data_IF_305477752728
#
_entry.id   IF_305477752728
#
_cell.length_a   1.000
_cell.length_b   1.000
_cell.length_c   1.000
_cell.angle_alpha   90.00
_cell.angle_beta   90.00
_cell.angle_gamma   90.00
#
_symmetry.space_group_name_H-M   'P 1'
#
loop_
_entity.id
_entity.type
_entity.pdbx_description
1 polymer ?
#
# COMPACT_ATOMS: atom_id res chain seq x y z
N UNK A 1 15.81 -17.62 -9.20
CA UNK A 1 14.98 -17.14 -7.93
C UNK A 1 14.22 -16.87 -8.76
N UNK A 2 12.17 -17.14 -8.74
CA UNK A 2 11.35 -16.62 -8.99
C UNK A 2 11.17 -14.70 -9.02
N UNK A 3 10.79 -14.24 -9.86
CA UNK A 3 10.31 -12.34 -9.87
C UNK A 3 9.49 -12.31 -8.64
N UNK A 4 10.17 -11.24 -7.95
CA UNK A 4 8.76 -11.30 -6.93
C UNK A 4 7.75 -10.15 -8.13
N UNK A 5 6.67 -10.56 -7.52
CA UNK A 5 5.42 -10.11 -8.76
C UNK A 5 4.63 -8.90 -7.53
N UNK A 6 4.51 -7.86 -8.47
CA UNK A 6 4.23 -6.43 -7.91
C UNK A 6 3.24 -5.87 -8.82
N UNK A 7 2.29 -5.59 -7.93
CA UNK A 7 1.06 -4.57 -8.49
C UNK A 7 0.88 -2.98 -8.20
N UNK A 8 0.41 -2.16 -8.72
CA UNK A 8 0.83 -1.32 -8.79
C UNK A 8 -0.88 -0.07 -8.72
N UNK A 9 -1.22 0.38 -7.58
CA UNK A 9 -2.49 1.12 -7.22
C UNK A 9 -2.40 2.64 -7.49
N UNK A 10 -3.07 3.31 -8.00
CA UNK A 10 -2.77 4.67 -7.75
C UNK A 10 -3.77 5.43 -8.76
N UNK A 11 -4.36 6.73 -8.11
CA UNK A 11 -5.39 7.19 -8.84
C UNK A 11 -5.24 7.55 -10.06
N UNK A 12 -3.83 8.52 -10.55
CA UNK A 12 -3.56 9.08 -11.52
C UNK A 12 -2.90 8.14 -12.49
N UNK A 13 -3.47 7.40 -13.16
CA UNK A 13 -3.13 6.88 -14.55
C UNK A 13 -2.39 6.81 -15.34
N UNK A 14 -1.52 8.14 -15.24
CA UNK A 14 -0.44 9.12 -15.37
C UNK A 14 1.04 8.26 -14.96
N UNK A 15 0.42 8.74 -13.47
CA UNK A 15 1.68 8.09 -12.68
C UNK A 15 1.73 6.90 -12.45
N UNK A 16 0.80 5.94 -12.66
CA UNK A 16 1.06 4.22 -12.38
C UNK A 16 1.50 3.83 -13.21
N UNK A 17 1.19 4.47 -14.64
CA UNK A 17 2.06 4.22 -15.94
C UNK A 17 3.32 3.98 -15.83
N UNK A 18 4.17 5.15 -15.51
CA UNK A 18 5.35 5.81 -15.44
C UNK A 18 5.64 5.29 -14.85
N UNK A 19 5.36 4.24 -13.19
CA UNK A 19 5.85 3.68 -11.99
C UNK A 19 6.35 2.45 -12.68
N UNK A 20 4.78 1.31 -13.00
CA UNK A 20 4.60 0.68 -13.70
C UNK A 20 6.17 0.30 -14.73
N UNK A 21 6.22 1.39 -15.80
CA UNK A 21 7.60 1.14 -16.99
C UNK A 21 8.58 1.12 -15.78
N UNK A 22 9.03 2.01 -14.89
CA UNK A 22 10.28 2.04 -14.15
C UNK A 22 10.67 1.13 -13.51
N UNK A 23 9.33 0.25 -12.52
CA UNK A 23 9.89 -1.18 -12.51
C UNK A 23 9.96 -2.18 -13.14
N UNK A 24 9.62 -2.22 -14.68
CA UNK A 24 9.70 -3.14 -15.77
C UNK A 24 11.29 -3.01 -15.64
N UNK A 25 12.25 -2.12 -15.62
CA UNK A 25 13.53 -1.90 -15.99
C UNK A 25 14.63 -2.87 -15.51
N UNK A 26 13.87 -3.81 -14.02
CA UNK A 26 14.39 -4.27 -13.27
C UNK A 26 14.07 -6.20 -13.68
N UNK A 27 13.82 -6.13 -15.06
CA UNK A 27 13.39 -7.27 -15.35
C UNK A 27 13.92 -8.85 -14.88
N UNK A 28 14.92 -8.70 -14.08
CA UNK A 28 15.43 -9.81 -13.07
C UNK A 28 14.56 -10.14 -12.31
N UNK A 29 14.32 -9.30 -11.54
CA UNK A 29 14.19 -9.38 -10.37
C UNK A 29 12.79 -8.67 -9.47
N UNK A 30 11.72 -8.17 -10.46
CA UNK A 30 10.48 -7.75 -10.25
C UNK A 30 9.51 -8.15 -11.40
N UNK A 31 8.42 -8.63 -11.26
CA UNK A 31 7.71 -9.26 -12.60
C UNK A 31 6.31 -7.99 -12.03
N UNK A 32 5.74 -7.01 -12.71
CA UNK A 32 4.83 -5.81 -12.69
C UNK A 32 3.69 -6.70 -13.42
N UNK A 33 2.86 -6.66 -12.83
CA UNK A 33 1.45 -7.11 -13.12
C UNK A 33 0.08 -6.44 -13.40
N UNK A 34 -0.04 -6.33 -14.49
CA UNK A 34 -0.97 -4.93 -14.58
C UNK A 34 -2.53 -6.20 -15.37
N UNK A 35 -3.55 -5.13 -14.97
CA UNK A 35 -5.06 -5.44 -15.34
C UNK A 35 -5.14 -4.76 -16.78
N UNK A 36 -5.62 -5.06 -17.95
CA UNK A 36 -5.44 -5.04 -19.04
C UNK A 36 -7.52 -4.36 -19.13
N UNK A 37 -7.81 -4.70 -17.81
CA UNK A 37 -9.37 -4.42 -18.15
C UNK A 37 -9.71 -3.03 -17.18
N UNK A 38 -9.01 -2.25 -16.63
CA UNK A 38 -9.14 -1.11 -15.75
C UNK A 38 -9.03 0.15 -17.01
N UNK A 39 -9.11 -0.53 -18.16
CA UNK A 39 -8.86 1.08 -19.06
C UNK A 39 -10.22 1.81 -19.42
N UNK A 40 -10.85 0.85 -19.66
CA UNK A 40 -12.32 1.24 -19.77
C UNK A 40 -13.25 1.97 -19.00
N UNK A 41 -13.00 1.98 -17.68
CA UNK A 41 -13.90 2.88 -16.90
C UNK A 41 -13.61 3.77 -16.04
N UNK A 42 -13.66 5.19 -16.44
CA UNK A 42 -13.93 6.35 -15.39
C UNK A 42 -13.71 7.78 -15.98
N UNK A 43 -14.86 7.85 -16.86
CA UNK A 43 -14.86 9.18 -17.70
C UNK A 43 -16.92 9.26 -17.67
N UNK A 44 -17.51 10.01 -16.56
CA UNK A 44 -18.29 10.50 -16.64
C UNK A 44 -19.21 10.26 -15.08
N UNK A 45 -18.97 11.55 -14.26
CA UNK A 45 -20.64 12.05 -14.33
C UNK A 45 -20.01 13.29 -13.30
N UNK A 46 -20.63 13.83 -13.04
CA UNK A 46 -20.33 15.18 -11.98
C UNK A 46 -21.32 15.34 -10.46
N UNK A 47 -20.58 15.30 -9.12
CA UNK A 47 -20.79 16.49 -7.94
C UNK A 47 -21.87 16.17 -7.13
N UNK A 48 -22.73 15.00 -7.30
CA UNK A 48 -23.43 14.56 -6.42
C UNK A 48 -23.40 13.10 -5.52
N UNK A 49 -22.18 12.20 -6.27
CA UNK A 49 -22.05 10.85 -5.27
C UNK A 49 -20.84 10.80 -5.19
N UNK A 50 -19.99 11.26 -4.05
CA UNK A 50 -18.91 11.19 -3.60
C UNK A 50 -18.82 9.92 -2.27
N UNK A 51 -20.02 9.29 -2.19
CA UNK A 51 -20.12 8.27 -0.83
C UNK A 51 -19.73 6.98 -1.38
N UNK A 52 -20.89 6.82 -2.50
CA UNK A 52 -21.01 5.49 -3.55
C UNK A 52 -19.78 5.27 -4.47
N UNK A 53 -19.17 6.25 -4.62
CA UNK A 53 -18.24 5.95 -5.99
C UNK A 53 -17.09 5.45 -5.33
N UNK A 54 -16.20 5.43 -4.04
CA UNK A 54 -15.50 5.19 -2.82
C UNK A 54 -15.58 3.63 -2.81
N UNK A 55 -17.00 3.26 -2.43
CA UNK A 55 -17.45 2.22 -1.98
C UNK A 55 -17.03 1.22 -3.31
N UNK A 56 -17.36 1.58 -4.85
CA UNK A 56 -16.72 0.51 -5.85
C UNK A 56 -15.04 0.51 -5.98
N UNK A 57 -14.89 1.88 -5.98
CA UNK A 57 -13.01 2.26 -5.72
C UNK A 57 -12.31 1.02 -5.26
N UNK A 58 -12.39 0.81 -3.71
CA UNK A 58 -12.14 -0.11 -3.32
C UNK A 58 -12.38 -1.25 -3.64
N UNK A 59 -13.98 -1.87 -3.39
CA UNK A 59 -14.12 -3.22 -3.88
C UNK A 59 -13.72 -3.72 -5.30
N UNK A 60 -13.73 -2.90 -6.27
CA UNK A 60 -12.65 -2.92 -7.44
C UNK A 60 -11.69 -3.43 -7.33
N UNK A 61 -10.71 -2.83 -6.45
CA UNK A 61 -9.48 -3.05 -6.30
C UNK A 61 -9.16 -3.88 -5.68
N UNK A 62 -10.00 -4.35 -4.24
CA UNK A 62 -9.55 -5.68 -3.76
C UNK A 62 -9.90 -6.99 -4.89
N UNK A 63 -11.31 -6.98 -5.50
CA UNK A 63 -11.33 -7.69 -6.60
C UNK A 63 -10.04 -7.77 -7.67
N UNK A 64 -9.63 -6.60 -8.44
CA UNK A 64 -8.55 -6.35 -8.77
C UNK A 64 -7.87 -7.64 -8.34
N UNK A 65 -6.77 -7.21 -7.51
CA UNK A 65 -5.97 -7.81 -6.56
C UNK A 65 -5.83 -9.13 -6.34
N UNK A 66 -7.14 -9.26 -5.77
CA UNK A 66 -7.54 -10.93 -5.92
C UNK A 66 -7.49 -11.70 -7.24
N UNK A 67 -7.18 -11.15 -7.67
CA UNK A 67 -7.13 -11.83 -9.44
C UNK A 67 -5.40 -12.12 -9.80
N UNK A 68 -5.17 -10.88 -9.79
CA UNK A 68 -3.68 -10.62 -9.56
C UNK A 68 -2.61 -11.37 -9.14
N UNK A 69 -3.54 -11.77 -7.62
CA UNK A 69 -2.18 -12.55 -6.69
C UNK A 69 -0.81 -11.43 -6.47
N UNK A 70 -0.49 -10.47 -6.66
CA UNK A 70 0.53 -9.93 -6.50
C UNK A 70 1.28 -10.13 -5.11
N UNK A 71 2.50 -10.56 -4.94
CA UNK A 71 3.13 -10.65 -3.49
C UNK A 71 3.35 -9.24 -2.91
N UNK A 72 3.17 -8.18 -3.83
CA UNK A 72 3.63 -7.25 -3.14
C UNK A 72 2.45 -6.40 -4.25
N UNK A 73 2.00 -5.42 -3.07
CA UNK A 73 0.86 -4.10 -3.60
C UNK A 73 1.45 -2.57 -3.50
N UNK A 74 1.63 -1.91 -4.70
CA UNK A 74 2.03 -0.53 -4.61
C UNK A 74 1.17 0.34 -4.60
N UNK A 75 0.64 1.12 -3.35
CA UNK A 75 -0.07 2.28 -3.31
C UNK A 75 0.16 3.14 -3.20
N UNK A 76 -0.05 3.90 -4.38
CA UNK A 76 0.28 5.65 -4.51
C UNK A 76 -0.52 6.04 -3.65
N UNK A 77 -0.52 6.85 -2.37
CA UNK A 77 -1.03 7.73 -1.61
C UNK A 77 -1.01 8.98 -1.79
N UNK A 78 -1.57 9.71 -2.72
CA UNK A 78 -1.53 10.98 -2.79
C UNK A 78 -3.20 11.36 -2.18
N UNK A 79 -2.61 12.04 -1.51
CA UNK A 79 -4.21 12.59 -0.79
C UNK A 79 -4.94 11.99 0.66
N UNK A 80 -5.35 11.20 0.84
CA UNK A 80 -5.98 10.96 2.10
C UNK A 80 -6.20 9.45 2.89
N UNK A 81 -4.81 9.68 4.02
CA UNK A 81 -4.51 7.99 4.59
C UNK A 81 -6.01 7.52 5.25
N UNK A 82 -6.57 8.49 5.31
CA UNK A 82 -8.39 7.88 6.35
C UNK A 82 -9.02 7.28 5.36
N UNK A 83 -8.65 7.43 3.65
CA UNK A 83 -9.58 6.74 3.26
C UNK A 83 -8.87 5.45 2.71
N UNK A 84 -7.62 5.65 2.63
CA UNK A 84 -7.04 3.91 2.50
C UNK A 84 -7.07 3.12 3.71
N UNK A 85 -7.36 3.70 4.78
CA UNK A 85 -7.62 2.77 5.66
C UNK A 85 -8.58 1.32 5.75
N UNK A 86 -9.34 2.04 4.87
CA UNK A 86 -10.61 1.04 4.38
C UNK A 86 -10.27 -0.16 3.58
N UNK A 87 -9.25 0.39 2.57
CA UNK A 87 -8.36 -0.24 1.40
C UNK A 87 -7.74 -1.13 2.07
N UNK A 88 -6.70 -0.68 3.07
CA UNK A 88 -5.89 -1.63 3.70
C UNK A 88 -6.26 -2.72 4.07
N UNK A 89 -7.16 -2.31 5.26
CA UNK A 89 -8.54 -3.60 6.09
C UNK A 89 -8.82 -4.42 5.06
N UNK A 90 -9.64 -3.99 4.19
CA UNK A 90 -10.25 -5.00 2.93
C UNK A 90 -9.05 -5.91 2.74
N UNK A 91 -8.26 -5.15 2.09
CA UNK A 91 -6.71 -6.01 1.71
C UNK A 91 -6.39 -6.99 2.55
N UNK A 92 -6.27 -6.59 3.80
CA UNK A 92 -5.73 -7.56 4.83
C UNK A 92 -6.58 -9.28 4.90
N UNK A 93 -8.16 -8.61 5.01
CA UNK A 93 -9.43 -9.35 5.18
C UNK A 93 -9.28 -10.05 4.10
N UNK A 94 -9.00 -10.23 2.77
CA UNK A 94 -9.53 -10.17 1.32
C UNK A 94 -8.23 -10.74 0.91
N UNK A 95 -6.88 -10.49 1.18
CA UNK A 95 -5.52 -10.95 0.03
C UNK A 95 -4.98 -10.51 1.11
N UNK A 96 -4.76 -11.53 2.08
CA UNK A 96 -3.49 -11.81 3.26
C UNK A 96 -1.99 -12.02 2.31
N UNK A 97 -1.95 -12.34 2.13
CA UNK A 97 -0.74 -13.03 0.77
C UNK A 97 -0.13 -11.62 0.51
N UNK A 98 -0.80 -10.73 0.14
CA UNK A 98 -0.13 -9.10 -0.69
C UNK A 98 -0.24 -7.94 0.57
N UNK A 99 1.42 -8.27 0.61
CA UNK A 99 1.99 -7.27 1.15
C UNK A 99 1.72 -5.64 1.04
N UNK A 100 0.96 -5.07 1.61
CA UNK A 100 0.83 -3.47 0.91
C UNK A 100 2.17 -2.59 1.25
N UNK A 101 2.94 -2.27 0.18
CA UNK A 101 4.18 -0.67 0.29
C UNK A 101 3.34 0.38 -0.34
N UNK A 102 3.27 1.34 0.91
CA UNK A 102 2.30 2.86 0.23
C UNK A 102 3.62 3.54 -0.16
N UNK A 103 3.46 4.53 -1.26
CA UNK A 103 4.23 5.28 -1.84
C UNK A 103 3.57 6.77 -1.15
N UNK A 104 4.84 7.56 -0.64
CA UNK A 104 4.57 8.62 0.10
C UNK A 104 4.92 9.68 -0.30
N UNK A 105 4.64 11.04 0.08
CA UNK A 105 5.18 12.11 -0.36
C UNK A 105 6.33 12.71 0.92
N UNK A 106 7.26 13.64 1.44
CA UNK A 106 7.88 14.16 2.47
C UNK A 106 7.18 14.41 3.58
N UNK A 107 5.73 14.99 3.13
CA UNK A 107 4.88 15.60 4.10
C UNK A 107 4.38 15.01 4.95
N UNK A 108 3.77 13.97 4.73
CA UNK A 108 3.12 12.45 5.33
C UNK A 108 4.06 12.53 7.16
N UNK A 109 2.76 13.00 7.63
CA UNK A 109 2.84 12.69 9.21
C UNK A 109 3.31 11.51 9.52
N UNK A 110 4.30 11.39 10.73
CA UNK A 110 4.22 10.33 11.19
C UNK A 110 2.54 9.15 12.27
N UNK A 111 1.89 10.34 12.13
CA UNK A 111 0.44 9.82 12.89
C UNK A 111 0.04 9.21 12.14
N UNK A 112 0.10 9.29 10.60
CA UNK A 112 -0.74 8.88 9.55
C UNK A 112 0.13 7.76 9.03
N UNK A 113 1.68 7.46 8.92
CA UNK A 113 2.12 6.20 9.02
C UNK A 113 2.20 5.12 9.93
N UNK A 114 1.80 5.35 11.12
CA UNK A 114 1.40 4.35 12.08
C UNK A 114 -0.31 4.44 12.25
N UNK A 115 -1.07 5.24 11.61
CA UNK A 115 -2.19 4.71 11.42
C UNK A 115 -2.08 3.57 10.23
N UNK A 116 -1.44 3.98 8.98
CA UNK A 116 -1.34 2.97 8.13
C UNK A 116 -0.87 1.78 8.33
N UNK A 117 -0.01 1.56 9.50
CA UNK A 117 0.95 0.25 9.48
C UNK A 117 0.10 -0.60 10.31
N UNK A 118 -0.76 0.50 11.33
CA UNK A 118 -1.98 -0.58 12.32
C UNK A 118 -3.09 -1.16 11.26
N UNK A 119 -3.31 -0.59 9.88
CA UNK A 119 -4.66 -1.46 9.24
C UNK A 119 -4.08 -1.94 7.99
N UNK A 120 -2.15 -2.29 8.58
CA UNK A 120 -1.43 -3.66 7.88
C UNK A 120 -0.18 -3.03 6.49
N UNK A 121 -0.60 -2.21 6.78
CA UNK A 121 1.07 -1.86 5.33
C UNK A 121 2.05 -2.39 6.27
N UNK A 122 3.09 -2.68 4.99
CA UNK A 122 4.78 -2.89 5.63
C UNK A 122 5.30 -2.72 5.26
N UNK A 123 5.21 -1.35 4.12
CA UNK A 123 6.41 -0.49 3.90
C UNK A 123 6.00 0.99 3.64
N UNK A 124 7.03 1.39 3.31
CA UNK A 124 7.15 2.98 3.01
C UNK A 124 7.54 3.24 1.96
N UNK A 125 7.61 4.10 1.17
CA UNK A 125 8.70 4.39 -0.33
C UNK A 125 7.99 5.77 -0.24
N UNK A 126 9.51 6.73 -0.50
CA UNK A 126 9.50 8.02 -1.26
C UNK A 126 9.28 7.89 -2.98
N UNK A 127 8.48 8.67 -3.47
CA UNK A 127 8.60 8.79 -5.13
C UNK A 127 9.72 9.02 -6.01
N UNK A 128 10.61 9.72 -4.90
CA UNK A 128 11.89 10.03 -5.36
C UNK A 128 12.45 8.95 -5.51
N UNK A 129 12.75 7.34 -5.01
CA UNK A 129 13.17 6.48 -4.70
C UNK A 129 14.24 6.18 -5.83
N UNK A 130 15.36 5.78 -6.30
CA UNK A 130 15.53 5.07 -6.95
C UNK A 130 15.81 3.68 -7.60
N UNK A 131 15.91 2.88 -8.45
CA UNK A 131 15.16 1.83 -8.51
C UNK A 131 15.93 0.70 -7.73
N UNK A 132 17.10 1.02 -7.48
CA UNK A 132 18.00 0.10 -6.17
C UNK A 132 17.04 0.12 -5.06
N UNK A 133 17.02 1.46 -4.63
CA UNK A 133 16.36 1.54 -3.13
C UNK A 133 15.05 0.71 -3.78
N UNK A 134 14.37 0.97 -4.31
CA UNK A 134 12.78 0.45 -4.35
C UNK A 134 13.04 -1.05 -4.80
N UNK A 135 13.96 -2.01 -5.33
CA UNK A 135 14.41 -3.15 -5.23
C UNK A 135 14.40 -3.84 -4.16
N UNK A 136 15.42 -3.20 -2.92
CA UNK A 136 15.76 -3.87 -1.61
C UNK A 136 14.53 -3.72 -0.90
N UNK A 137 13.69 -2.53 -1.05
CA UNK A 137 12.23 -2.58 -0.23
C UNK A 137 11.33 -3.25 -0.56
N UNK A 138 11.18 -4.03 -2.11
CA UNK A 138 10.56 -4.96 -2.19
C UNK A 138 11.16 -6.32 -2.05
N UNK A 139 12.36 -6.50 -2.01
CA UNK A 139 13.08 -7.72 -1.43
C UNK A 139 12.44 -7.87 0.02
N UNK A 140 12.67 -7.21 1.11
CA UNK A 140 12.57 -7.27 2.51
C UNK A 140 11.39 -7.22 2.60
N UNK A 141 10.28 -6.86 1.92
CA UNK A 141 9.16 -7.05 1.97
C UNK A 141 8.40 -8.05 1.74
N UNK A 142 8.83 -8.81 0.41
CA UNK A 142 8.63 -10.19 0.04
C UNK A 142 9.40 -11.00 1.20
N UNK A 143 10.23 -11.01 1.54
CA UNK A 143 10.80 -11.89 2.69
C UNK A 143 10.21 -11.73 4.65
N UNK A 144 8.87 -10.41 4.53
CA UNK A 144 8.38 -10.35 5.88
C UNK A 144 8.74 -9.13 6.33
N UNK A 145 9.93 -8.79 6.10
CA UNK A 145 10.49 -7.92 6.63
C UNK A 145 9.43 -6.40 6.81
N UNK A 146 9.39 -5.50 7.51
CA UNK A 146 9.14 -3.91 7.50
C UNK A 146 10.27 -2.85 6.78
N UNK A 147 9.32 -2.30 5.28
CA UNK A 147 10.24 -1.52 5.24
C UNK A 147 9.70 0.05 5.49
N UNK A 148 10.47 0.45 6.94
CA UNK A 148 9.97 1.24 7.56
C UNK A 148 10.88 2.79 8.15
N UNK A 149 11.07 4.09 8.09
CA UNK A 149 11.74 4.37 8.69
C UNK A 149 12.08 4.45 10.08
N UNK A 150 13.31 4.60 10.24
CA UNK A 150 14.26 3.84 11.59
C UNK A 150 13.62 4.58 12.72
N UNK A 151 13.05 6.13 12.33
CA UNK A 151 12.72 7.00 13.77
C UNK A 151 11.23 6.37 14.04
N UNK A 152 10.75 5.50 13.32
CA UNK A 152 9.11 5.31 13.28
C UNK A 152 9.31 3.92 14.67
N UNK A 153 10.65 3.44 14.63
CA UNK A 153 10.42 2.46 15.14
C UNK A 153 10.52 2.31 16.35
N UNK A 154 10.59 3.50 17.25
CA UNK A 154 10.41 3.89 18.56
C UNK A 154 8.89 4.40 18.75
N UNK A 155 8.41 4.76 17.92
CA UNK A 155 6.83 5.21 18.19
C UNK A 155 5.91 3.92 17.91
N UNK A 156 6.52 2.98 17.33
CA UNK A 156 5.54 1.43 17.42
C UNK A 156 6.16 0.86 18.56
N UNK A 157 7.20 0.74 18.81
CA UNK A 157 8.02 0.42 20.41
C UNK A 157 6.98 1.26 21.20
N UNK A 158 6.53 2.51 21.65
CA UNK A 158 5.85 2.86 22.42
C UNK A 158 4.64 2.96 22.55
N UNK A 159 3.76 2.43 21.21
CA UNK A 159 2.41 2.06 21.13
C UNK A 159 2.14 0.55 21.74
N UNK A 160 3.04 -0.21 21.39
CA UNK A 160 3.08 -1.68 22.02
C UNK A 160 3.09 -1.80 23.17
N UNK A 161 3.91 -0.70 24.04
CA UNK A 161 4.12 -0.61 25.36
C UNK A 161 2.80 0.33 25.89
N UNK A 162 2.80 1.32 25.87
CA UNK A 162 0.93 1.76 26.38
C UNK A 162 -0.12 0.58 26.55
N UNK A 163 -0.01 -0.13 25.43
CA UNK A 163 -1.55 -1.00 25.20
C UNK A 163 -0.99 -1.70 26.28
N UNK A 164 -0.37 -2.27 26.96
CA UNK A 164 0.11 -3.19 27.83
C UNK A 164 0.00 -2.42 29.45
N UNK A 165 -0.49 -1.85 29.62
CA UNK A 165 -0.70 -1.12 30.74
C UNK A 165 -2.58 -0.82 30.54
N UNK A 166 -3.29 -0.71 29.86
CA UNK A 166 -4.46 -0.26 29.44
C UNK A 166 -5.53 -1.87 29.54
N UNK A 167 -4.97 -3.22 29.29
CA UNK A 167 -5.44 -4.38 29.85
C UNK A 167 -5.33 -4.86 31.82
N UNK A 168 -3.92 -4.53 32.42
CA UNK A 168 -4.24 -5.16 33.37
C UNK A 168 -4.96 -3.96 34.45
N UNK A 169 -6.26 -3.25 34.34
CA UNK A 169 -6.70 -2.57 35.06
C UNK A 169 -8.02 -3.30 35.04
N UNK A 170 -8.55 -3.67 33.62
CA UNK A 170 -10.22 -4.61 33.98
C UNK A 170 -10.20 -5.80 34.26
N UNK A 171 -9.09 -6.31 34.98
CA UNK A 171 -8.86 -7.78 35.08
C UNK A 171 -8.68 -7.67 36.76
N UNK A 172 -8.85 -6.98 37.63
CA UNK A 172 -9.15 -6.64 39.23
C UNK A 172 -10.62 -6.69 39.73
#
# INVERSE_FOLDING_TARGET
>A
MQPITVAVVDVDQKKRKQLEQFLRQDRQNIAVLTDLRSNQTNMTSARRIQSRANINLVEDTVTRIKRLRPQILLANVSLLLDKYCGLLAALRDNCPETFVVLLIDETVEEKQILKALANGARGFLNYGVDLLGFSKAVYAVAQGEAWIPRKMLGKIMDKILCVSHENSIESA
#
